data_IF_536052050846
#
_entry.id   IF_536052050846
#
_cell.length_a   1.000
_cell.length_b   1.000
_cell.length_c   1.000
_cell.angle_alpha   90.00
_cell.angle_beta   90.00
_cell.angle_gamma   90.00
#
_symmetry.space_group_name_H-M   'P 1'
#
loop_
_entity.id
_entity.type
_entity.pdbx_description
1 polymer ?
#
# COMPACT_ATOMS: atom_id res chain seq x y z
N UNK A 1 -22.30 1.07 -7.37
CA UNK A 1 -22.32 -0.27 -7.51
C UNK A 1 -21.30 -1.03 -6.08
N UNK A 2 -21.65 -2.27 -5.29
CA UNK A 2 -20.80 -2.36 -4.50
C UNK A 2 -19.33 -2.95 -5.31
N UNK A 3 -18.21 -2.96 -4.58
CA UNK A 3 -17.16 -2.73 -4.67
C UNK A 3 -16.62 -4.20 -5.26
N UNK A 4 -17.22 -5.28 -5.01
CA UNK A 4 -16.97 -6.84 -5.35
C UNK A 4 -17.38 -7.10 -6.58
N UNK A 5 -18.60 -6.50 -7.16
CA UNK A 5 -19.07 -6.76 -8.36
C UNK A 5 -18.42 -5.86 -9.22
N UNK A 6 -17.61 -4.75 -9.02
CA UNK A 6 -17.05 -4.03 -9.62
C UNK A 6 -15.95 -4.82 -10.03
N UNK A 7 -15.57 -5.21 -9.14
CA UNK A 7 -14.50 -6.47 -9.37
C UNK A 7 -14.94 -7.28 -9.60
N UNK A 8 -15.97 -8.24 -9.83
CA UNK A 8 -15.95 -9.08 -10.72
C UNK A 8 -16.37 -8.92 -11.97
N UNK A 9 -17.10 -8.34 -12.20
CA UNK A 9 -17.47 -7.31 -13.79
C UNK A 9 -15.67 -6.85 -14.55
N UNK A 10 -15.10 -6.35 -13.61
CA UNK A 10 -13.82 -6.09 -14.55
C UNK A 10 -12.97 -7.18 -14.93
N UNK A 11 -13.02 -8.65 -13.82
CA UNK A 11 -12.03 -9.68 -13.75
C UNK A 11 -12.81 -10.47 -15.13
N UNK A 12 -14.29 -10.56 -15.23
CA UNK A 12 -15.11 -11.20 -16.49
C UNK A 12 -14.21 -10.67 -17.79
N UNK A 13 -14.30 -9.30 -18.00
CA UNK A 13 -14.09 -8.83 -18.76
C UNK A 13 -12.34 -9.28 -19.31
N UNK A 14 -11.30 -9.25 -18.23
CA UNK A 14 -10.16 -9.54 -18.48
C UNK A 14 -10.31 -11.31 -18.68
N UNK A 15 -10.84 -11.70 -18.41
CA UNK A 15 -10.60 -13.45 -18.46
C UNK A 15 -11.02 -13.82 -20.02
N UNK A 16 -11.70 -13.32 -20.62
CA UNK A 16 -12.32 -13.36 -21.61
C UNK A 16 -11.47 -12.29 -22.85
N UNK A 17 -10.17 -12.18 -22.23
CA UNK A 17 -9.44 -11.25 -22.91
C UNK A 17 -8.25 -12.00 -22.92
N UNK A 18 -7.95 -13.11 -23.95
CA UNK A 18 -6.81 -14.35 -24.25
C UNK A 18 -5.25 -12.72 -24.16
N UNK A 19 -5.29 -11.72 -24.72
CA UNK A 19 -3.66 -11.30 -24.71
C UNK A 19 -4.47 -9.62 -24.85
N UNK A 20 -3.18 -8.94 -23.46
CA UNK A 20 -3.18 -7.60 -23.24
C UNK A 20 -2.10 -7.33 -23.19
N UNK A 21 -1.43 -6.11 -24.62
CA UNK A 21 0.06 -5.83 -24.83
C UNK A 21 0.46 -4.37 -24.13
N UNK A 22 -0.93 -3.71 -23.94
CA UNK A 22 -0.48 -2.43 -23.79
C UNK A 22 -1.39 -1.76 -22.15
N UNK A 23 -0.69 -1.23 -21.55
CA UNK A 23 -1.47 -0.94 -20.26
C UNK A 23 -2.70 -0.16 -20.42
N UNK A 24 -2.29 0.35 -21.66
CA UNK A 24 -4.02 1.25 -21.91
C UNK A 24 -5.02 0.58 -21.74
N UNK A 25 -5.12 -0.65 -22.44
CA UNK A 25 -6.25 -1.97 -22.65
C UNK A 25 -6.44 -1.58 -21.08
N UNK A 26 -5.75 -1.90 -20.05
CA UNK A 26 -6.44 -2.20 -18.72
C UNK A 26 -6.76 -0.65 -18.17
N UNK A 27 -6.43 0.19 -18.13
CA UNK A 27 -7.36 1.32 -18.15
C UNK A 27 -8.30 1.32 -18.59
N UNK A 28 -8.78 1.02 -20.11
CA UNK A 28 -10.05 1.18 -20.26
C UNK A 28 -10.83 0.54 -19.98
N UNK A 29 -10.31 -0.62 -19.71
CA UNK A 29 -11.53 -1.96 -19.03
C UNK A 29 -11.80 -1.30 -17.85
N UNK A 30 -10.28 -1.05 -16.90
CA UNK A 30 -11.37 -0.41 -15.06
C UNK A 30 -12.22 0.89 -15.52
N UNK A 31 -12.06 1.58 -16.60
CA UNK A 31 -12.66 2.83 -16.49
C UNK A 31 -14.22 2.85 -17.05
N UNK A 32 -14.18 2.07 -17.69
CA UNK A 32 -15.61 1.29 -17.88
C UNK A 32 -16.76 1.63 -16.69
N UNK A 33 -16.31 0.85 -15.25
CA UNK A 33 -16.73 0.66 -14.36
C UNK A 33 -16.79 1.71 -13.33
N UNK A 34 -15.45 2.17 -13.06
CA UNK A 34 -15.17 3.07 -11.78
C UNK A 34 -14.27 4.34 -12.29
N UNK A 35 -14.13 5.11 -11.65
CA UNK A 35 -13.37 6.70 -11.91
C UNK A 35 -11.75 6.17 -12.04
N UNK A 36 -10.74 6.66 -12.86
CA UNK A 36 -9.77 5.96 -12.70
C UNK A 36 -8.91 7.35 -12.49
N UNK A 37 -8.25 7.22 -11.93
CA UNK A 37 -6.82 8.41 -11.41
C UNK A 37 -5.77 7.78 -11.82
N UNK A 38 -4.57 8.42 -12.84
CA UNK A 38 -3.06 8.04 -12.90
C UNK A 38 -2.38 8.18 -11.43
N UNK A 39 -1.98 7.06 -11.11
CA UNK A 39 -0.51 7.42 -10.33
C UNK A 39 0.26 8.60 -10.49
N UNK A 40 0.55 8.87 -11.65
CA UNK A 40 1.61 10.27 -12.31
C UNK A 40 0.43 11.40 -11.88
N UNK A 41 -0.61 11.34 -11.60
CA UNK A 41 -1.11 12.71 -11.71
C UNK A 41 -1.45 13.13 -10.10
N UNK A 42 -1.27 12.02 -9.46
CA UNK A 42 -1.52 12.29 -7.61
C UNK A 42 -0.31 12.11 -7.10
N UNK A 43 0.39 13.11 -6.04
CA UNK A 43 1.46 13.13 -5.02
C UNK A 43 1.22 11.94 -4.06
N UNK A 44 2.14 10.38 -4.06
CA UNK A 44 1.95 9.71 -3.10
C UNK A 44 2.87 9.59 -1.81
N UNK A 45 2.41 9.74 -0.63
CA UNK A 45 3.10 9.69 0.17
C UNK A 45 3.64 8.72 1.15
N UNK A 46 4.94 8.63 1.65
CA UNK A 46 5.18 7.73 2.62
C UNK A 46 5.10 7.87 4.60
N UNK A 47 3.56 7.62 4.67
CA UNK A 47 2.95 7.35 5.78
C UNK A 47 3.95 6.42 6.89
N UNK A 48 4.59 5.52 6.18
CA UNK A 48 5.41 4.81 7.35
C UNK A 48 6.19 5.03 8.15
N UNK A 49 7.68 5.76 7.46
CA UNK A 49 8.82 6.55 7.30
C UNK A 49 8.04 7.84 8.29
N UNK A 50 7.02 8.68 8.26
CA UNK A 50 6.40 9.88 8.76
C UNK A 50 6.17 9.59 9.85
N UNK A 51 5.77 8.21 10.08
CA UNK A 51 5.15 7.71 11.32
C UNK A 51 6.01 7.34 11.83
N UNK A 52 6.83 6.31 11.94
CA UNK A 52 8.15 6.06 12.52
C UNK A 52 8.93 6.81 13.13
N UNK A 53 9.14 8.29 12.11
CA UNK A 53 9.74 9.28 13.01
C UNK A 53 9.27 9.96 14.28
N UNK A 54 7.71 10.50 14.21
CA UNK A 54 6.86 10.99 15.18
C UNK A 54 6.46 10.54 16.50
N UNK A 55 6.37 9.31 15.86
CA UNK A 55 5.10 8.37 16.60
C UNK A 55 6.04 6.89 17.74
N UNK A 56 5.74 6.88 18.99
CA UNK A 56 6.52 5.90 19.33
C UNK A 56 5.45 4.26 18.91
N UNK A 57 6.43 3.19 18.41
CA UNK A 57 5.80 1.88 18.06
C UNK A 57 4.45 1.92 18.92
N UNK A 58 3.75 1.30 17.99
CA UNK A 58 2.38 0.84 18.81
C UNK A 58 2.45 -0.35 20.01
N UNK A 59 3.44 -1.28 20.18
CA UNK A 59 3.88 -1.53 21.31
C UNK A 59 3.82 -0.68 22.37
N UNK A 60 4.54 0.56 22.59
CA UNK A 60 4.66 1.08 23.89
C UNK A 60 3.88 2.04 23.78
N UNK A 61 2.29 1.81 23.03
CA UNK A 61 1.47 3.06 23.26
C UNK A 61 0.60 2.56 24.85
N UNK A 62 0.23 3.73 25.50
CA UNK A 62 -0.52 3.10 26.76
C UNK A 62 -1.83 2.23 26.98
N UNK A 63 -2.19 1.66 25.63
CA UNK A 63 -3.30 0.76 25.64
C UNK A 63 -2.59 0.06 23.94
N UNK A 64 -3.57 -1.00 24.42
CA UNK A 64 -3.47 -1.97 23.46
C UNK A 64 -4.48 -2.02 22.15
N UNK A 65 -4.13 -1.46 21.10
CA UNK A 65 -5.25 -0.99 20.47
C UNK A 65 -5.95 -2.67 19.59
N UNK A 66 -5.84 -3.51 19.51
CA UNK A 66 -6.55 -4.77 19.51
C UNK A 66 -7.28 -4.73 20.34
N UNK A 67 -7.41 -4.78 21.69
CA UNK A 67 -8.42 -5.10 22.67
C UNK A 67 -9.75 -3.40 22.92
N UNK A 68 -8.91 -2.64 21.79
CA UNK A 68 -9.65 -1.50 22.21
C UNK A 68 -10.94 -1.24 21.28
N UNK A 69 -12.77 -0.99 21.97
CA UNK A 69 -13.52 -0.38 21.59
C UNK A 69 -13.53 0.34 20.77
N UNK A 70 -13.19 1.58 21.56
CA UNK A 70 -13.38 2.78 21.19
C UNK A 70 -11.86 3.58 21.73
N UNK A 71 -11.32 4.52 20.19
CA UNK A 71 -10.38 5.44 20.56
C UNK A 71 -11.31 7.35 20.48
N UNK A 72 -10.44 7.61 21.63
CA UNK A 72 -11.01 9.12 21.70
C UNK A 72 -9.78 9.99 21.56
N UNK A 73 -9.76 10.96 20.39
CA UNK A 73 -8.54 11.66 20.31
C UNK A 73 -8.84 13.35 21.05
N UNK A 74 -7.95 13.93 21.69
CA UNK A 74 -8.43 14.92 22.56
C UNK A 74 -6.95 16.13 22.41
N UNK A 75 -7.14 17.31 21.84
CA UNK A 75 -6.38 18.24 21.42
C UNK A 75 -6.33 19.04 22.63
N UNK A 76 -4.76 18.57 23.69
CA UNK A 76 -4.74 19.13 24.53
C UNK A 76 -3.96 20.99 24.45
N UNK A 77 -4.87 22.03 24.84
CA UNK A 77 -4.74 23.33 24.89
C UNK A 77 -3.56 24.08 25.40
N UNK A 78 -3.15 23.38 26.27
CA UNK A 78 -1.55 23.34 27.09
C UNK A 78 -0.53 22.91 26.28
N UNK A 79 -0.38 21.66 25.86
CA UNK A 79 0.69 21.11 25.15
C UNK A 79 0.60 20.97 23.52
N UNK A 80 -0.34 21.64 23.04
CA UNK A 80 -0.70 22.16 21.52
C UNK A 80 -0.45 20.97 20.67
N UNK A 81 -0.61 20.01 21.30
CA UNK A 81 -0.66 18.63 20.55
C UNK A 81 -1.94 17.45 21.23
N UNK A 82 -1.75 16.56 20.42
CA UNK A 82 -3.15 15.08 20.53
C UNK A 82 -2.48 14.50 21.45
N UNK A 83 -3.74 14.33 22.31
CA UNK A 83 -3.51 12.89 22.99
C UNK A 83 -4.30 12.05 22.51
N UNK A 84 -4.01 10.61 22.80
CA UNK A 84 -4.96 9.23 22.30
C UNK A 84 -5.57 8.63 23.41
N UNK A 85 -6.57 8.24 23.91
CA UNK A 85 -6.98 7.06 24.21
C UNK A 85 -7.75 6.00 23.99
N UNK A 86 -7.58 4.26 24.19
CA UNK A 86 -8.03 3.51 23.75
C UNK A 86 -8.72 3.36 24.83
N UNK A 87 -10.10 2.78 24.71
CA UNK A 87 -10.88 2.47 25.75
C UNK A 87 -11.69 0.77 25.35
N UNK A 88 -11.35 -0.16 26.40
CA UNK A 88 -11.72 -1.50 26.02
C UNK A 88 -13.09 -1.68 25.69
N UNK A 89 -14.16 -0.56 26.54
CA UNK A 89 -15.90 -0.50 25.75
C UNK A 89 -16.20 0.53 25.45
N UNK A 90 -17.48 0.34 24.62
CA UNK A 90 -17.53 1.44 23.94
C UNK A 90 -18.31 2.91 24.80
N UNK A 91 -18.38 2.40 25.88
CA UNK A 91 -19.23 3.84 26.75
C UNK A 91 -18.36 3.51 28.65
N UNK A 92 -16.99 3.66 28.06
CA UNK A 92 -15.83 3.44 29.06
C UNK A 92 -15.38 4.88 29.18
N UNK A 93 -15.09 5.45 30.40
CA UNK A 93 -14.29 6.97 30.10
C UNK A 93 -13.64 6.84 31.89
N UNK A 94 -12.88 5.34 31.50
CA UNK A 94 -11.66 5.30 32.64
C UNK A 94 -10.81 5.30 32.40
N UNK A 95 -9.71 5.67 31.35
CA UNK A 95 -8.67 5.79 30.75
C UNK A 95 -7.89 7.49 30.67
N UNK A 96 -7.27 7.16 31.03
CA UNK A 96 -6.47 8.52 31.00
C UNK A 96 -5.93 8.83 29.27
N UNK A 97 -6.12 10.13 28.76
CA UNK A 97 -5.29 10.64 27.16
C UNK A 97 -3.66 10.45 27.78
N UNK A 98 -3.15 10.28 26.27
CA UNK A 98 -1.73 10.46 26.88
C UNK A 98 -1.09 10.59 25.35
N UNK A 99 0.32 11.26 25.26
CA UNK A 99 1.04 11.13 24.23
C UNK A 99 1.53 10.53 23.69
N UNK A 100 0.99 10.06 22.28
CA UNK A 100 1.69 8.52 21.55
C UNK A 100 3.13 8.92 21.20
N UNK A 101 3.32 10.49 21.01
CA UNK A 101 4.45 10.60 19.73
C UNK A 101 5.99 10.81 20.85
N UNK A 102 7.05 10.21 19.89
CA UNK A 102 8.15 10.20 20.91
C UNK A 102 8.34 11.48 21.77
N UNK A 103 9.59 11.03 22.51
CA UNK A 103 10.10 12.82 23.49
C UNK A 103 10.70 13.63 22.58
N UNK A 104 9.93 14.54 22.90
CA UNK A 104 10.04 16.17 22.28
C UNK A 104 9.79 16.41 20.32
N UNK A 105 8.78 15.23 20.29
CA UNK A 105 8.35 15.56 18.99
C UNK A 105 6.73 15.68 19.15
N UNK A 106 5.88 16.09 18.28
CA UNK A 106 4.49 16.57 18.22
C UNK A 106 3.94 15.90 16.61
N UNK A 107 2.51 16.19 17.04
CA UNK A 107 1.65 15.51 15.50
C UNK A 107 2.01 16.31 14.84
N UNK A 108 1.59 17.80 14.84
CA UNK A 108 2.03 18.99 14.01
C UNK A 108 3.57 18.59 13.22
N UNK A 109 4.62 17.61 13.72
CA UNK A 109 6.09 17.69 13.00
C UNK A 109 5.74 15.99 11.76
N UNK A 110 4.54 15.61 11.85
CA UNK A 110 3.95 14.56 10.58
C UNK A 110 4.19 15.65 9.52
N UNK A 111 5.12 15.14 8.73
CA UNK A 111 5.43 15.72 7.67
C UNK A 111 5.84 14.32 6.45
N UNK A 112 4.89 13.53 6.12
CA UNK A 112 5.36 12.95 4.89
C UNK A 112 5.82 13.28 4.10
N UNK A 113 7.12 12.30 3.25
CA UNK A 113 7.95 12.69 1.92
C UNK A 113 7.26 11.87 1.33
N UNK A 114 7.42 12.86 0.15
CA UNK A 114 6.68 12.20 -1.21
C UNK A 114 7.82 11.29 -1.90
N UNK A 115 7.02 9.90 -2.55
CA UNK A 115 7.62 8.65 -2.93
C UNK A 115 7.76 9.49 -4.62
N UNK A 116 9.01 9.06 -5.06
CA UNK A 116 9.15 8.90 -6.96
C UNK A 116 8.79 8.05 -7.28
N UNK A 117 8.05 8.17 -8.07
CA UNK A 117 7.18 7.19 -9.34
C UNK A 117 8.07 6.75 -10.25
N UNK A 118 8.23 5.27 -10.14
CA UNK A 118 9.09 4.89 -11.15
C UNK A 118 10.69 4.24 -10.36
N UNK A 119 10.15 2.88 -9.48
CA UNK A 119 10.96 2.50 -8.89
C UNK A 119 11.71 1.36 -10.13
N UNK A 120 13.17 1.31 -10.38
CA UNK A 120 14.27 0.72 -10.97
C UNK A 120 13.52 -0.54 -11.33
N UNK A 121 13.42 -1.01 -12.65
CA UNK A 121 12.88 -2.57 -12.14
C UNK A 121 14.24 -3.49 -12.69
N UNK A 122 14.65 -4.43 -11.57
CA UNK A 122 15.80 -5.01 -11.24
C UNK A 122 16.62 -5.69 -12.55
N UNK A 123 17.41 -5.77 -12.85
CA UNK A 123 18.19 -7.05 -14.38
C UNK A 123 17.27 -7.84 -14.56
N UNK A 124 17.13 -8.67 -13.34
CA UNK A 124 16.62 -10.27 -13.18
C UNK A 124 15.30 -10.35 -14.09
N UNK A 125 14.33 -8.85 -13.86
CA UNK A 125 13.17 -8.59 -14.33
C UNK A 125 13.13 -8.11 -15.70
N UNK A 126 13.99 -7.17 -15.91
CA UNK A 126 14.60 -7.00 -17.63
C UNK A 126 14.72 -8.26 -18.40
N UNK A 127 15.40 -9.23 -18.04
CA UNK A 127 16.00 -10.31 -18.61
C UNK A 127 14.77 -10.94 -18.98
N UNK A 128 14.06 -11.21 -17.94
CA UNK A 128 12.86 -12.09 -17.77
C UNK A 128 11.49 -11.94 -19.01
N UNK A 129 11.36 -10.63 -18.73
CA UNK A 129 10.35 -9.83 -19.89
C UNK A 129 10.85 -10.21 -21.12
N UNK A 130 11.96 -9.81 -21.28
CA UNK A 130 12.65 -10.08 -22.87
C UNK A 130 12.54 -11.26 -23.17
N UNK A 131 13.09 -12.30 -22.16
CA UNK A 131 12.91 -14.02 -22.84
C UNK A 131 11.83 -14.09 -23.53
N UNK A 132 10.66 -13.49 -22.21
CA UNK A 132 9.26 -13.89 -22.56
C UNK A 132 8.51 -13.06 -23.92
N UNK A 133 8.93 -12.02 -24.17
CA UNK A 133 8.87 -11.35 -25.52
C UNK A 133 9.64 -12.35 -26.78
N UNK A 134 10.59 -12.28 -26.40
CA UNK A 134 11.19 -13.21 -27.80
C UNK A 134 10.63 -14.98 -27.77
N UNK A 135 10.46 -15.30 -26.61
CA UNK A 135 9.16 -16.67 -26.70
C UNK A 135 7.95 -16.31 -27.60
N UNK A 136 7.46 -15.98 -27.05
CA UNK A 136 5.54 -15.39 -27.62
C UNK A 136 5.87 -14.45 -29.19
N UNK A 137 6.79 -13.99 -29.38
CA UNK A 137 6.20 -12.74 -30.60
C UNK A 137 8.17 -13.10 -31.52
N UNK A 138 8.75 -13.89 -31.17
CA UNK A 138 10.14 -14.14 -32.10
C UNK A 138 11.26 -13.10 -31.93
N UNK A 139 12.58 -13.11 -32.71
CA UNK A 139 13.23 -12.23 -32.25
C UNK A 139 13.29 -11.09 -32.64
N UNK A 140 12.26 -10.99 -34.08
CA UNK A 140 11.66 -9.39 -34.63
C UNK A 140 10.95 -8.49 -33.66
N UNK A 141 10.28 -9.19 -32.34
CA UNK A 141 9.27 -8.28 -31.50
C UNK A 141 9.60 -7.05 -31.14
N UNK A 142 11.30 -6.39 -31.07
CA UNK A 142 10.92 -5.23 -30.96
C UNK A 142 10.75 -4.02 -32.15
N UNK A 143 10.37 -4.90 -32.96
CA UNK A 143 10.60 -3.88 -34.60
C UNK A 143 8.73 -3.35 -34.62
N UNK A 144 7.92 -4.56 -33.58
CA UNK A 144 6.24 -4.40 -33.94
C UNK A 144 5.96 -2.86 -33.01
N UNK A 145 5.08 -2.42 -33.84
CA UNK A 145 4.57 -1.25 -32.69
C UNK A 145 3.79 -1.31 -31.31
N UNK A 146 3.17 -2.36 -31.38
CA UNK A 146 2.33 -2.77 -30.28
C UNK A 146 2.95 -3.24 -29.10
N UNK A 147 4.46 -3.21 -28.74
CA UNK A 147 5.01 -3.82 -27.91
C UNK A 147 6.33 -2.74 -27.69
N UNK A 148 6.13 -1.55 -28.35
CA UNK A 148 7.19 -0.66 -27.97
C UNK A 148 7.05 0.45 -26.63
N UNK A 149 6.50 -0.03 -26.21
CA UNK A 149 6.29 0.02 -24.64
C UNK A 149 7.67 -0.23 -23.67
N UNK A 150 7.81 -1.67 -23.98
CA UNK A 150 8.37 -2.72 -23.23
C UNK A 150 9.94 -2.13 -23.75
N UNK A 151 9.88 -1.97 -24.78
CA UNK A 151 11.75 -0.45 -25.50
C UNK A 151 12.00 -0.05 -24.10
N UNK A 152 11.51 1.14 -24.50
CA UNK A 152 11.36 2.14 -22.99
C UNK A 152 11.50 1.43 -21.70
N UNK A 153 11.25 -0.01 -20.85
CA UNK A 153 11.86 -0.18 -20.01
C UNK A 153 12.85 -0.69 -20.18
N UNK A 154 13.20 -1.38 -21.41
CA UNK A 154 14.65 -2.33 -21.39
C UNK A 154 15.88 -1.29 -21.47
N UNK A 155 15.33 -0.12 -21.98
CA UNK A 155 16.71 0.98 -21.93
C UNK A 155 16.71 1.42 -21.32
N UNK A 156 16.00 1.49 -19.71
CA UNK A 156 16.03 2.66 -18.69
C UNK A 156 17.70 2.10 -17.86
N UNK A 157 18.30 2.81 -17.27
CA UNK A 157 19.69 2.58 -16.66
C UNK A 157 18.90 1.57 -14.73
N UNK A 158 19.03 0.84 -15.23
CA UNK A 158 18.84 -0.62 -13.14
C UNK A 158 19.97 0.00 -12.29
N UNK A 159 19.27 0.28 -11.50
CA UNK A 159 19.57 0.14 -9.61
C UNK A 159 20.26 -1.13 -9.93
N UNK A 160 21.52 -1.26 -9.19
CA UNK A 160 22.16 -2.69 -8.96
C UNK A 160 21.96 -2.62 -7.35
N UNK A 161 21.08 -4.02 -7.22
CA UNK A 161 20.55 -4.72 -5.89
C UNK A 161 19.11 -3.88 -5.09
N UNK A 162 17.85 -3.79 -5.43
CA UNK A 162 17.09 -4.25 -4.28
C UNK A 162 16.82 -5.81 -3.62
N UNK A 163 17.35 -5.74 -2.01
CA UNK A 163 16.60 -7.33 -1.94
C UNK A 163 15.83 -7.37 -1.51
N UNK A 164 14.93 -8.65 -2.41
CA UNK A 164 13.12 -8.78 -1.83
C UNK A 164 13.39 -8.51 -0.79
N UNK A 165 12.71 -7.87 0.22
CA UNK A 165 12.02 -7.63 1.02
C UNK A 165 11.39 -8.46 1.12
N UNK A 166 11.40 -10.09 1.46
CA UNK A 166 9.88 -10.66 1.75
C UNK A 166 9.42 -10.05 2.68
N UNK A 167 7.53 -9.66 1.77
CA UNK A 167 6.68 -9.18 2.14
C UNK A 167 6.27 -10.13 3.67
N UNK A 168 6.51 -9.64 4.95
CA UNK A 168 6.36 -10.82 6.24
C UNK A 168 4.42 -10.43 6.17
N UNK A 169 4.00 -11.17 5.37
CA UNK A 169 2.92 -11.87 5.35
C UNK A 169 2.44 -11.35 7.07
N UNK A 170 0.99 -10.75 7.10
CA UNK A 170 0.49 -10.68 7.95
C UNK A 170 -0.43 -12.34 8.24
N UNK A 171 0.60 -13.15 8.64
CA UNK A 171 -0.14 -14.22 9.39
C UNK A 171 -0.98 -14.11 10.72
N UNK A 172 -1.91 -13.55 10.48
CA UNK A 172 -2.69 -13.94 11.52
C UNK A 172 -2.86 -15.47 12.32
N UNK A 173 -1.81 -15.51 13.54
CA UNK A 173 -2.09 -16.36 14.52
C UNK A 173 -3.80 -16.24 14.91
N UNK A 174 -3.88 -17.90 14.37
CA UNK A 174 -5.81 -18.67 14.39
C UNK A 174 -5.30 -18.61 16.43
N UNK A 175 -5.78 -17.79 17.43
CA UNK A 175 -5.52 -17.90 18.83
C UNK A 175 -6.99 -19.46 18.80
N UNK A 176 -6.40 -20.27 18.95
CA UNK A 176 -7.77 -21.16 19.27
C UNK A 176 -8.42 -20.85 20.42
N UNK A 177 -9.88 -19.86 19.94
CA UNK A 177 -10.90 -20.25 21.14
C UNK A 177 -10.55 -20.54 22.37
N UNK A 178 -10.41 -19.96 23.66
CA UNK A 178 -11.01 -20.82 24.42
C UNK A 178 -12.33 -21.10 24.81
N UNK A 179 -12.46 -22.49 25.01
CA UNK A 179 -13.98 -22.99 25.14
C UNK A 179 -14.41 -22.25 26.46
N UNK A 180 -15.10 -21.51 26.80
CA UNK A 180 -16.20 -20.80 28.23
C UNK A 180 -17.27 -21.65 28.18
N UNK A 181 -17.05 -22.95 28.08
CA UNK A 181 -18.27 -23.66 28.53
C UNK A 181 -18.01 -24.45 30.13
N UNK A 182 -18.01 -23.58 31.21
CA UNK A 182 -18.18 -24.37 32.25
C UNK A 182 -19.49 -24.14 32.78
#
# INVERSE_FOLDING_TARGET
MPPDRVSGNIEKVIKNQEVILQPEKYCNVISSNVTVTNLRDIEIFHFKSATQKVFKPTAKWPFKIKQCKRFVLKRSKTLRNTLSRGELFYFSNFSKSLNVCKTGQKTSMFRPTTILLGAPVTRAKITDVNKLLQKHFGLDWKERDDLKFYLGIIKVPTSEENQDLEENWCEGIAEKSPDLRL
#
